data_IF_991219778199
#
_entry.id   IF_991219778199
#
_cell.length_a   1.000
_cell.length_b   1.000
_cell.length_c   1.000
_cell.angle_alpha   90.00
_cell.angle_beta   90.00
_cell.angle_gamma   90.00
#
_symmetry.space_group_name_H-M   'P 1'
#
loop_
_entity.id
_entity.type
_entity.pdbx_description
1 polymer ?
#
# COMPACT_ATOMS: atom_id res chain seq x y z
N UNK A 1 -9.60 -12.80 -5.32
CA UNK A 1 -7.97 -13.45 -5.62
C UNK A 1 -7.05 -12.42 -6.90
N UNK A 2 -6.28 -11.56 -6.03
CA UNK A 2 -5.73 -10.94 -7.15
C UNK A 2 -4.94 -11.73 -8.20
N UNK A 3 -4.37 -11.62 -9.29
CA UNK A 3 -3.61 -11.91 -10.32
C UNK A 3 -2.21 -11.69 -9.87
N UNK A 4 -1.23 -12.86 -9.12
CA UNK A 4 0.04 -12.69 -8.69
C UNK A 4 0.82 -11.71 -9.93
N UNK A 5 0.48 -10.90 -10.21
CA UNK A 5 1.07 -10.40 -11.28
C UNK A 5 1.45 -8.68 -11.39
N UNK A 6 0.87 -8.14 -10.68
CA UNK A 6 1.13 -6.52 -10.04
C UNK A 6 1.83 -6.28 -8.91
N UNK A 7 2.43 -5.55 -8.80
CA UNK A 7 3.42 -4.86 -7.86
C UNK A 7 3.45 -3.88 -7.66
N UNK A 8 2.94 -2.93 -7.00
CA UNK A 8 3.14 -1.63 -6.23
C UNK A 8 4.24 -1.09 -5.36
N UNK A 9 5.19 0.03 -5.23
CA UNK A 9 6.41 -0.52 -5.01
C UNK A 9 6.87 1.43 -4.54
N UNK A 10 7.24 1.46 -3.25
CA UNK A 10 7.57 2.93 -2.93
C UNK A 10 9.41 3.09 -3.16
N UNK A 11 10.02 3.96 -2.69
CA UNK A 11 10.82 4.23 -3.19
C UNK A 11 12.05 4.46 -1.98
N UNK A 12 11.24 3.85 -1.19
CA UNK A 12 12.43 3.78 0.29
C UNK A 12 12.60 2.47 0.20
N UNK A 13 14.09 2.28 1.13
CA UNK A 13 15.18 1.42 1.21
C UNK A 13 14.45 0.38 1.87
N UNK A 14 13.90 0.34 3.07
CA UNK A 14 13.14 -0.63 3.98
C UNK A 14 12.23 -1.01 3.34
N UNK A 15 11.54 -0.48 1.76
CA UNK A 15 10.36 -1.24 1.34
C UNK A 15 10.87 -1.27 -0.14
N UNK A 16 11.93 -1.51 -0.92
CA UNK A 16 12.73 -1.54 -2.21
C UNK A 16 13.01 -3.02 -1.80
N UNK A 17 14.13 -3.13 -0.93
CA UNK A 17 15.42 -4.37 -0.90
C UNK A 17 14.38 -5.41 -0.88
N UNK A 18 13.17 -5.86 -0.16
CA UNK A 18 12.51 -7.25 -0.67
C UNK A 18 12.19 -7.53 -1.63
N UNK A 19 11.80 -6.26 -3.00
CA UNK A 19 11.74 -6.82 -4.11
C UNK A 19 12.87 -7.85 -5.02
N UNK A 20 13.99 -7.47 -4.56
CA UNK A 20 14.89 -8.14 -5.32
C UNK A 20 14.92 -9.63 -4.91
N UNK A 21 14.98 -9.93 -3.59
CA UNK A 21 14.91 -11.23 -2.99
C UNK A 21 13.44 -11.90 -3.93
N UNK A 22 11.90 -11.15 -3.87
CA UNK A 22 11.05 -11.68 -4.67
C UNK A 22 11.34 -12.04 -5.91
N UNK A 23 11.86 -10.99 -6.60
CA UNK A 23 12.11 -11.27 -7.81
C UNK A 23 12.97 -12.28 -8.62
N UNK A 24 14.09 -12.94 -7.69
CA UNK A 24 15.48 -13.60 -7.82
C UNK A 24 14.34 -15.07 -7.35
N UNK A 25 13.54 -15.21 -6.19
CA UNK A 25 12.83 -16.39 -5.81
C UNK A 25 11.94 -16.44 -7.19
N UNK A 26 11.34 -15.62 -7.55
CA UNK A 26 10.44 -15.98 -8.91
C UNK A 26 10.82 -16.58 -10.11
N UNK A 27 12.60 -16.07 -10.42
CA UNK A 27 12.90 -16.83 -11.64
C UNK A 27 13.30 -18.10 -11.22
N UNK A 28 13.50 -18.00 -9.63
CA UNK A 28 14.38 -19.81 -9.60
C UNK A 28 12.97 -20.62 -9.62
N UNK A 29 12.01 -20.04 -9.58
CA UNK A 29 10.97 -20.43 -9.38
C UNK A 29 9.88 -20.73 -10.65
N UNK A 30 10.74 -20.53 -11.74
CA UNK A 30 10.02 -20.52 -13.21
C UNK A 30 9.06 -19.76 -14.00
N UNK A 31 8.71 -18.91 -13.24
CA UNK A 31 7.81 -17.68 -13.71
C UNK A 31 8.12 -17.74 -15.17
N UNK A 32 7.32 -17.49 -15.53
CA UNK A 32 7.50 -17.40 -17.36
C UNK A 32 6.45 -16.35 -17.75
N UNK A 33 5.74 -15.53 -17.51
CA UNK A 33 4.40 -14.52 -17.24
C UNK A 33 5.38 -13.29 -16.58
N UNK A 34 5.18 -12.19 -17.45
CA UNK A 34 5.72 -11.17 -17.27
C UNK A 34 5.34 -10.44 -15.73
N UNK A 35 5.94 -9.77 -15.60
CA UNK A 35 5.51 -8.81 -14.41
C UNK A 35 5.67 -7.47 -14.54
N UNK A 36 4.61 -7.20 -14.45
CA UNK A 36 3.83 -5.65 -14.08
C UNK A 36 4.41 -4.91 -12.62
N UNK A 37 4.93 -3.69 -12.87
CA UNK A 37 5.54 -3.12 -11.55
C UNK A 37 5.31 -1.63 -11.37
N UNK A 38 4.25 -1.15 -11.01
CA UNK A 38 4.02 0.06 -10.76
C UNK A 38 4.69 1.07 -9.67
N UNK A 39 4.72 2.20 -10.11
CA UNK A 39 5.91 2.92 -8.91
C UNK A 39 6.12 4.11 -9.23
N UNK A 40 7.58 4.85 -8.58
CA UNK A 40 7.82 6.06 -8.88
C UNK A 40 8.43 6.34 -10.14
N UNK A 41 8.62 6.91 -10.83
CA UNK A 41 9.91 7.11 -12.19
C UNK A 41 11.26 6.55 -11.55
N UNK A 42 12.16 7.41 -10.31
CA UNK A 42 13.28 6.89 -9.98
C UNK A 42 13.46 5.36 -9.98
N UNK A 43 12.45 4.50 -9.76
CA UNK A 43 11.95 2.70 -9.54
C UNK A 43 12.91 2.39 -10.80
N UNK A 44 12.57 2.66 -11.77
CA UNK A 44 12.55 2.47 -13.21
C UNK A 44 14.06 1.90 -13.70
N UNK A 45 15.08 3.46 -12.96
CA UNK A 45 16.71 3.21 -13.11
C UNK A 45 16.95 1.69 -12.04
N UNK A 46 16.97 1.83 -11.16
CA UNK A 46 16.93 0.57 -10.52
C UNK A 46 16.58 -0.77 -10.76
N UNK A 47 15.41 -0.88 -11.06
CA UNK A 47 15.11 -2.03 -12.38
C UNK A 47 15.95 -2.48 -13.39
N UNK A 48 16.02 -1.37 -14.13
CA UNK A 48 17.19 -1.63 -15.21
C UNK A 48 18.90 -1.87 -14.46
N UNK A 49 18.96 -1.70 -13.65
CA UNK A 49 20.43 -1.75 -12.72
C UNK A 49 19.81 -3.32 -12.08
N UNK A 50 19.02 -3.96 -11.35
CA UNK A 50 19.08 -4.90 -11.11
C UNK A 50 18.95 -5.87 -12.04
N UNK A 51 18.39 -5.96 -13.36
CA UNK A 51 18.40 -6.61 -14.56
C UNK A 51 19.38 -7.03 -15.40
N UNK A 52 20.57 -5.66 -15.44
CA UNK A 52 21.92 -5.51 -16.05
C UNK A 52 22.85 -6.60 -15.60
N UNK A 53 22.30 -6.89 -14.09
CA UNK A 53 23.46 -7.59 -13.11
C UNK A 53 23.04 -9.06 -13.05
N UNK A 54 21.55 -9.64 -13.03
CA UNK A 54 20.75 -10.05 -12.25
C UNK A 54 19.77 -10.81 -12.89
N UNK A 55 19.86 -10.25 -14.22
CA UNK A 55 18.55 -10.87 -15.20
C UNK A 55 19.27 -11.87 -16.17
N UNK A 56 20.19 -12.30 -15.93
CA UNK A 56 20.88 -13.68 -16.60
C UNK A 56 19.55 -15.24 -15.93
N UNK A 57 18.70 -15.33 -17.29
CA UNK A 57 18.00 -17.10 -16.72
C UNK A 57 16.86 -16.31 -16.64
N UNK A 58 16.68 -15.38 -16.04
CA UNK A 58 14.63 -14.62 -16.34
C UNK A 58 14.43 -15.53 -17.08
N UNK A 59 13.42 -16.29 -17.33
CA UNK A 59 11.65 -16.35 -18.17
C UNK A 59 10.81 -15.11 -19.09
N UNK A 60 10.60 -14.40 -17.89
CA UNK A 60 10.18 -13.46 -17.83
C UNK A 60 10.30 -12.00 -17.88
N UNK A 61 9.96 -10.94 -18.37
CA UNK A 61 10.25 -9.61 -18.43
C UNK A 61 9.38 -8.89 -17.31
N UNK A 62 10.42 -7.52 -16.68
CA UNK A 62 9.72 -7.03 -15.94
C UNK A 62 9.44 -5.49 -16.47
N UNK A 63 8.13 -5.62 -16.94
CA UNK A 63 7.68 -4.36 -17.16
C UNK A 63 7.31 -3.27 -16.32
N UNK A 64 8.14 -2.48 -16.04
CA UNK A 64 8.22 -0.85 -15.11
C UNK A 64 6.90 0.10 -15.72
N UNK A 65 6.31 0.33 -14.98
CA UNK A 65 4.89 1.26 -15.76
C UNK A 65 5.26 2.62 -14.77
N UNK A 66 5.91 3.79 -14.75
CA UNK A 66 6.27 5.08 -14.16
C UNK A 66 4.79 5.47 -13.52
N UNK A 67 4.31 5.73 -12.69
CA UNK A 67 3.27 6.51 -11.48
C UNK A 67 3.99 7.67 -11.61
N UNK A 68 2.88 8.69 -11.94
CA UNK A 68 3.32 10.48 -11.69
C UNK A 68 2.05 11.06 -12.20
N UNK A 69 1.08 11.35 -10.33
CA UNK A 69 -0.31 11.45 -10.39
C UNK A 69 -0.30 12.88 -8.71
N UNK A 70 -1.46 13.75 -9.34
CA UNK A 70 -1.91 14.67 -8.39
C UNK A 70 -2.88 14.23 -7.78
N UNK A 71 -3.52 13.50 -7.81
CA UNK A 71 -4.94 13.23 -8.12
C UNK A 71 -5.57 11.57 -8.32
N UNK A 72 -6.37 10.76 -7.58
CA UNK A 72 -6.65 9.38 -7.87
C UNK A 72 -6.28 9.39 -9.60
N UNK A 73 -5.35 8.04 -10.05
CA UNK A 73 -5.45 8.51 -11.77
C UNK A 73 -5.42 6.34 -11.71
N UNK A 74 -5.98 6.14 -12.78
CA UNK A 74 -6.10 4.76 -12.82
C UNK A 74 -4.88 4.41 -13.57
N UNK A 75 -4.04 3.37 -12.79
CA UNK A 75 -2.75 2.92 -13.61
C UNK A 75 -2.89 1.15 -14.11
N UNK A 76 -4.12 0.71 -13.79
CA UNK A 76 -3.67 -1.06 -14.33
C UNK A 76 -5.85 -1.14 -14.49
N UNK A 77 -6.04 -1.82 -15.12
CA UNK A 77 -7.35 -2.39 -15.13
C UNK A 77 -7.19 -3.71 -16.21
N UNK A 78 -7.90 -4.55 -15.06
CA UNK A 78 -8.19 -6.10 -16.09
C UNK A 78 -9.21 -6.79 -16.13
N UNK A 79 -9.81 -7.98 -16.41
CA UNK A 79 -11.34 -8.19 -16.08
C UNK A 79 -11.47 -8.40 -14.73
N UNK A 80 -10.61 -8.78 -14.00
CA UNK A 80 -11.19 -8.63 -12.32
C UNK A 80 -10.90 -7.43 -12.11
N UNK A 81 -9.98 -6.54 -11.51
CA UNK A 81 -9.79 -5.56 -11.20
C UNK A 81 -9.55 -4.49 -11.53
N UNK A 82 -9.74 -2.73 -11.04
CA UNK A 82 -9.20 -1.60 -11.24
C UNK A 82 -8.36 -1.18 -10.36
N UNK A 83 -6.64 -1.19 -10.90
CA UNK A 83 -6.20 -0.21 -9.45
C UNK A 83 -5.79 0.82 -9.87
N UNK A 84 -6.28 1.75 -9.06
CA UNK A 84 -6.38 3.46 -9.29
C UNK A 84 -4.69 4.24 -8.25
N UNK A 85 -3.76 4.88 -8.92
CA UNK A 85 -2.83 5.31 -7.84
C UNK A 85 -3.28 6.71 -7.27
N UNK A 86 -2.74 7.02 -6.04
CA UNK A 86 -2.64 8.24 -5.64
C UNK A 86 -1.79 8.90 -4.80
N UNK A 87 -1.82 10.39 -4.34
CA UNK A 87 0.26 11.11 -4.04
C UNK A 87 -0.47 10.42 -2.63
N UNK A 88 0.63 10.12 -1.67
CA UNK A 88 1.05 10.20 -0.61
C UNK A 88 1.49 11.59 -0.01
N UNK A 89 2.09 12.06 1.03
CA UNK A 89 2.69 12.99 2.09
C UNK A 89 3.55 12.64 2.63
N UNK A 90 4.76 12.36 1.76
CA UNK A 90 6.00 11.89 2.55
C UNK A 90 7.39 12.72 1.97
N UNK A 91 8.41 12.31 2.42
CA UNK A 91 10.00 12.70 1.91
C UNK A 91 10.35 12.31 0.61
N UNK A 92 9.79 10.74 0.29
CA UNK A 92 10.37 10.49 -0.98
C UNK A 92 8.84 10.25 -1.96
N UNK A 93 9.08 10.60 -3.33
CA UNK A 93 7.81 10.18 -3.69
C UNK A 93 7.21 9.31 -3.84
N UNK A 94 6.13 9.00 -3.64
CA UNK A 94 5.36 7.88 -3.08
C UNK A 94 3.92 7.67 -3.38
N UNK A 95 3.12 6.36 -3.04
CA UNK A 95 1.65 6.59 -3.86
C UNK A 95 0.91 5.71 -3.07
N UNK A 96 -0.25 5.98 -2.62
CA UNK A 96 -0.85 4.86 -2.16
C UNK A 96 -1.89 4.21 -3.43
N UNK A 97 -2.29 2.99 -3.60
CA UNK A 97 -3.42 2.11 -4.11
C UNK A 97 -4.25 1.62 -3.58
N UNK A 98 -5.68 2.23 -4.78
CA UNK A 98 -6.94 1.63 -4.27
C UNK A 98 -7.46 0.46 -5.65
N UNK A 99 -7.41 -0.72 -5.24
CA UNK A 99 -8.14 -1.58 -5.83
C UNK A 99 -9.38 -1.88 -5.44
N UNK A 100 -10.28 -1.94 -6.68
CA UNK A 100 -11.46 -2.23 -6.79
C UNK A 100 -12.14 -3.12 -7.86
N UNK A 101 -12.77 -4.44 -7.22
CA UNK A 101 -13.19 -5.40 -7.91
C UNK A 101 -14.13 -5.34 -9.18
N UNK A 102 -13.90 -5.97 -10.25
CA UNK A 102 -15.29 -5.80 -10.95
C UNK A 102 -15.59 -6.41 -11.00
N UNK A 103 -17.32 -6.36 -10.69
CA UNK A 103 -18.54 -7.07 -10.73
C UNK A 103 -18.47 -8.01 -11.69
N UNK A 104 -19.24 -9.28 -11.33
CA UNK A 104 -19.63 -10.69 -12.04
C UNK A 104 -20.75 -10.92 -12.03
N UNK A 105 -21.49 -11.88 -12.50
CA UNK A 105 -22.97 -12.44 -12.66
C UNK A 105 -22.89 -12.86 -11.21
N UNK A 106 -21.94 -13.86 -10.94
CA UNK A 106 -21.52 -14.33 -9.61
C UNK A 106 -21.39 -13.26 -8.57
N UNK A 107 -20.52 -12.00 -8.19
CA UNK A 107 -20.42 -11.52 -7.14
C UNK A 107 -20.83 -10.32 -7.94
N UNK A 108 -22.23 -9.36 -7.54
CA UNK A 108 -22.57 -8.27 -8.21
C UNK A 108 -21.91 -7.12 -7.16
N UNK A 109 -21.22 -7.35 -6.07
CA UNK A 109 -20.94 -5.93 -5.44
C UNK A 109 -19.68 -5.50 -6.17
N UNK A 110 -18.91 -4.48 -5.73
CA UNK A 110 -18.05 -4.41 -5.97
C UNK A 110 -17.31 -4.73 -4.44
N UNK A 111 -15.85 -5.71 -4.12
CA UNK A 111 -15.05 -5.38 -2.61
C UNK A 111 -13.89 -4.55 -3.46
N UNK A 112 -13.69 -3.61 -2.22
CA UNK A 112 -12.31 -2.76 -2.29
C UNK A 112 -11.46 -2.72 -1.73
N UNK A 113 -9.88 -3.11 -1.36
CA UNK A 113 -9.10 -2.65 -0.71
C UNK A 113 -8.40 -1.42 -1.19
N UNK A 114 -7.99 -0.66 0.07
CA UNK A 114 -6.50 0.45 0.09
C UNK A 114 -5.37 0.47 0.88
N UNK A 115 -4.52 0.40 -0.17
CA UNK A 115 -2.89 0.68 0.60
C UNK A 115 -2.48 1.91 0.90
N UNK A 116 -2.37 2.61 2.13
CA UNK A 116 -1.47 3.90 2.45
C UNK A 116 -0.56 3.50 3.30
N UNK A 117 0.87 3.47 2.60
CA UNK A 117 1.74 3.38 3.85
C UNK A 117 2.98 4.12 3.71
N UNK A 118 3.70 5.07 4.34
CA UNK A 118 4.22 5.97 4.92
C UNK A 118 3.24 7.32 4.21
N UNK A 119 2.70 8.07 5.26
CA UNK A 119 2.29 9.30 4.58
C UNK A 119 1.84 9.89 5.70
N UNK A 120 2.04 11.41 5.90
CA UNK A 120 1.90 12.56 6.70
C UNK A 120 0.33 12.40 6.83
N UNK A 121 -0.74 12.82 7.02
CA UNK A 121 -2.15 13.19 7.88
C UNK A 121 -2.43 13.74 6.24
N UNK A 122 -3.51 13.97 5.52
CA UNK A 122 -3.52 14.51 4.67
C UNK A 122 -5.59 14.26 4.01
N UNK A 123 -5.92 15.20 4.50
CA UNK A 123 -7.24 15.31 4.86
C UNK A 123 -8.15 14.58 3.25
N UNK A 124 -7.22 14.82 1.94
CA UNK A 124 -8.05 14.49 0.70
C UNK A 124 -8.14 12.70 0.59
N UNK A 125 -7.31 12.26 1.13
CA UNK A 125 -7.25 10.62 1.56
C UNK A 125 -8.32 10.57 1.89
N UNK A 126 -9.74 10.84 2.45
CA UNK A 126 -10.64 10.61 2.98
C UNK A 126 -11.92 10.40 1.92
N UNK A 127 -11.71 11.74 0.28
CA UNK A 127 -12.36 11.78 -0.12
C UNK A 127 -12.02 10.18 -1.21
N UNK A 128 -10.24 10.08 -1.71
CA UNK A 128 -10.28 9.30 -2.28
C UNK A 128 -10.56 8.13 -2.22
N UNK A 129 -10.71 7.90 -0.85
CA UNK A 129 -10.69 6.67 -0.14
C UNK A 129 -12.03 5.63 0.30
N UNK A 130 -12.80 6.95 -0.07
CA UNK A 130 -14.10 6.87 0.52
C UNK A 130 -15.15 5.26 0.03
N UNK A 131 -15.78 4.73 1.19
CA UNK A 131 -16.60 3.35 1.11
C UNK A 131 -15.54 2.06 0.86
N UNK A 132 -14.17 2.40 0.62
CA UNK A 132 -13.14 1.22 0.84
C UNK A 132 -13.85 -0.16 1.56
N UNK A 133 -13.99 -0.96 1.33
CA UNK A 133 -14.05 -2.32 2.25
C UNK A 133 -12.94 -2.37 3.55
N UNK A 134 -11.76 -2.18 3.03
CA UNK A 134 -10.76 -2.53 3.48
C UNK A 134 -9.66 -1.40 3.54
N UNK A 135 -9.39 -0.74 4.28
CA UNK A 135 -8.47 -0.08 4.14
C UNK A 135 -6.71 -0.25 5.33
N UNK A 136 -6.07 -0.36 4.67
CA UNK A 136 -4.42 -0.31 5.53
C UNK A 136 -3.65 1.04 5.62
N UNK A 137 -3.62 1.56 6.56
CA UNK A 137 -2.96 2.71 6.80
C UNK A 137 -1.86 2.39 7.70
N UNK A 138 -0.73 3.49 7.61
CA UNK A 138 0.37 3.36 8.18
C UNK A 138 -0.38 4.32 9.49
N UNK A 139 0.15 3.60 10.82
CA UNK A 139 0.51 4.79 12.36
C UNK A 139 1.64 4.19 12.95
N UNK A 140 2.55 5.13 12.37
CA UNK A 140 3.81 4.85 12.92
C UNK A 140 3.78 5.28 14.21
N UNK A 141 3.23 6.42 14.28
CA UNK A 141 3.02 6.82 16.10
C UNK A 141 1.74 6.85 16.46
N UNK A 142 2.14 7.24 17.96
CA UNK A 142 0.77 7.33 18.58
C UNK A 142 0.37 8.68 18.81
N UNK A 143 -0.45 8.99 19.38
CA UNK A 143 -1.44 10.98 18.81
C UNK A 143 -0.66 11.59 20.09
N UNK A 144 -0.01 10.95 20.99
CA UNK A 144 1.47 12.29 21.82
C UNK A 144 2.22 12.35 21.02
N UNK A 145 2.85 12.05 19.99
CA UNK A 145 3.79 12.25 19.39
C UNK A 145 3.75 12.89 17.83
N UNK A 146 2.25 13.37 17.89
CA UNK A 146 1.92 14.08 16.37
C UNK A 146 2.79 14.87 15.79
N UNK A 147 3.56 15.89 16.48
CA UNK A 147 4.54 16.94 15.99
C UNK A 147 5.49 16.30 15.32
N UNK A 148 6.05 14.73 16.10
CA UNK A 148 7.26 14.29 15.36
C UNK A 148 6.32 13.04 14.25
N UNK A 149 5.35 12.88 14.11
CA UNK A 149 4.56 12.25 13.14
C UNK A 149 4.71 13.44 11.64
N UNK A 150 4.33 14.20 12.02
CA UNK A 150 4.03 15.25 10.68
C UNK A 150 5.59 16.02 10.16
N UNK A 151 7.05 15.79 11.34
CA UNK A 151 7.86 16.12 10.74
C UNK A 151 9.33 14.88 10.20
N UNK A 152 8.48 13.74 10.58
CA UNK A 152 8.57 12.79 9.42
C UNK A 152 8.16 12.44 8.50
N UNK A 153 6.90 12.74 8.40
CA UNK A 153 6.01 12.76 6.98
C UNK A 153 5.10 11.17 7.48
N UNK A 154 4.55 10.95 8.63
CA UNK A 154 4.16 9.78 9.31
C UNK A 154 2.65 10.21 9.90
N UNK A 155 2.20 9.18 9.78
CA UNK A 155 0.25 9.41 10.56
C UNK A 155 0.35 8.78 12.32
N UNK A 156 -0.51 9.28 13.03
CA UNK A 156 -0.65 8.59 14.04
C UNK A 156 -1.85 7.92 13.85
N UNK A 157 -1.94 6.91 15.50
CA UNK A 157 -3.32 5.99 15.39
C UNK A 157 -4.06 6.72 15.07
N UNK A 158 -4.84 7.83 16.27
CA UNK A 158 -5.99 8.46 15.84
C UNK A 158 -5.60 9.39 13.91
N UNK A 159 -4.73 9.90 13.78
CA UNK A 159 -4.80 10.74 12.33
C UNK A 159 -5.12 9.45 11.11
N UNK A 160 -4.95 7.74 11.43
CA UNK A 160 -5.52 6.73 10.67
C UNK A 160 -6.92 6.46 10.91
N UNK A 161 -7.08 6.42 12.24
CA UNK A 161 -8.88 5.96 12.25
C UNK A 161 -9.89 7.47 11.96
N UNK A 162 -9.16 8.70 12.05
CA UNK A 162 -9.74 9.42 11.82
C UNK A 162 -10.12 9.47 10.07
N UNK A 163 -9.05 9.43 9.50
CA UNK A 163 -9.07 9.01 8.19
C UNK A 163 -9.81 7.84 7.21
N UNK A 164 -10.04 6.58 8.26
CA UNK A 164 -11.04 5.66 8.24
C UNK A 164 -12.36 6.12 8.22
N UNK A 165 -12.27 6.30 9.55
CA UNK A 165 -14.04 7.43 9.76
C UNK A 165 -14.93 8.56 8.69
N UNK A 166 -13.75 9.13 8.29
CA UNK A 166 -14.35 10.38 7.60
C UNK A 166 -13.73 9.42 5.45
N UNK A 167 -13.48 8.51 5.20
CA UNK A 167 -13.91 7.59 4.52
C UNK A 167 -15.26 6.24 4.67
N UNK A 168 -15.66 6.43 5.89
CA UNK A 168 -16.41 5.66 5.46
C UNK A 168 -16.06 4.35 5.73
N UNK A 169 -14.38 4.20 5.35
CA UNK A 169 -14.49 2.64 5.27
C UNK A 169 -14.94 1.36 5.99
N UNK A 170 -15.09 0.19 5.52
CA UNK A 170 -15.39 -1.04 6.54
C UNK A 170 -14.88 -1.15 7.65
N UNK A 171 -13.25 -1.73 7.47
CA UNK A 171 -12.74 -2.10 8.33
C UNK A 171 -11.00 -1.29 8.00
N UNK A 172 -10.49 -1.08 9.49
CA UNK A 172 -9.52 -0.43 8.88
C UNK A 172 -8.31 -1.46 9.62
N UNK A 173 -7.18 -1.31 8.92
CA UNK A 173 -5.44 -2.49 9.36
C UNK A 173 -4.73 -1.07 9.37
N UNK A 174 -4.66 -1.23 10.78
CA UNK A 174 -3.10 -0.21 10.92
C UNK A 174 -1.79 -1.08 11.31
N UNK A 175 -0.81 -0.29 10.61
CA UNK A 175 0.42 -1.17 10.32
C UNK A 175 1.83 -0.68 10.28
N UNK A 176 2.53 -0.82 10.15
CA UNK A 176 4.17 0.64 10.27
C UNK A 176 4.12 0.71 11.59
N UNK A 177 3.95 0.60 12.69
CA UNK A 177 4.50 1.10 13.57
C UNK A 177 5.93 1.09 14.05
N UNK A 178 6.24 2.58 15.04
CA UNK A 178 7.78 2.27 15.21
C UNK A 178 7.97 1.21 16.44
N UNK A 179 9.23 0.47 15.71
CA UNK A 179 9.42 -0.11 16.83
C UNK A 179 9.67 -0.07 18.82
N UNK A 180 9.53 1.39 18.78
CA UNK A 180 9.60 1.78 20.44
C UNK A 180 8.46 1.60 20.88
N UNK A 181 7.01 1.33 20.24
CA UNK A 181 5.76 0.66 20.80
C UNK A 181 6.05 -0.48 21.63
N UNK A 182 6.00 0.18 22.64
CA UNK A 182 5.99 -1.52 23.78
C UNK A 182 4.83 -1.67 24.29
N UNK A 183 3.43 -0.44 24.37
CA UNK A 183 2.17 -1.27 24.84
C UNK A 183 1.34 -1.06 23.47
N UNK A 184 0.91 -2.12 22.93
CA UNK A 184 0.72 -2.46 21.91
C UNK A 184 -1.63 -2.37 21.89
N UNK A 185 -1.71 -2.96 23.31
CA UNK A 185 -2.84 -2.61 23.81
C UNK A 185 -3.96 -1.05 23.88
N UNK A 186 -2.75 -0.20 24.51
CA UNK A 186 -3.03 1.76 24.03
C UNK A 186 -2.69 1.90 23.15
N UNK A 187 -1.69 1.67 22.18
CA UNK A 187 -1.35 1.35 20.46
C UNK A 187 -3.11 1.60 19.71
N UNK A 188 -3.92 0.35 19.92
CA UNK A 188 -4.70 0.04 19.04
C UNK A 188 -5.89 0.74 19.85
N UNK A 189 -6.51 0.63 20.96
CA UNK A 189 -7.11 1.46 21.88
C UNK A 189 -7.78 3.17 21.52
N UNK A 190 -6.32 3.58 21.38
CA UNK A 190 -6.28 5.34 20.35
C UNK A 190 -6.73 5.07 19.06
N UNK A 191 -6.48 3.97 18.25
CA UNK A 191 -7.49 3.92 17.07
C UNK A 191 -8.80 3.54 16.79
N UNK A 192 -9.06 2.57 17.72
CA UNK A 192 -10.23 1.77 18.26
C UNK A 192 -11.63 2.55 18.82
N UNK A 193 -11.14 4.29 20.03
CA UNK A 193 -11.49 5.07 19.90
C UNK A 193 -12.43 5.89 19.34
N UNK A 194 -11.60 6.38 18.41
CA UNK A 194 -12.30 7.17 16.45
C UNK A 194 -12.82 6.19 16.09
N UNK A 195 -12.45 5.09 15.19
CA UNK A 195 -12.89 3.82 14.49
C UNK A 195 -13.05 2.78 14.98
N UNK A 196 -14.23 2.25 15.28
CA UNK A 196 -14.09 0.68 16.27
C UNK A 196 -13.91 -0.39 15.70
N UNK A 197 -13.87 -0.21 14.19
CA UNK A 197 -13.29 -1.88 12.97
C UNK A 197 -12.14 -1.49 12.76
N UNK A 198 -11.46 -1.65 14.25
CA UNK A 198 -9.81 -1.25 13.40
C UNK A 198 -9.16 -2.46 14.16
N UNK A 199 -7.85 -3.08 13.32
CA UNK A 199 -7.05 -3.95 14.12
C UNK A 199 -5.65 -3.77 13.41
N UNK A 200 -4.51 -3.93 14.40
CA UNK A 200 -3.30 -3.77 13.88
C UNK A 200 -2.73 -5.39 12.98
N UNK A 201 -2.11 -5.14 12.10
CA UNK A 201 -1.59 -6.10 11.68
C UNK A 201 -0.08 -6.02 12.12
N UNK A 202 -0.24 -7.84 12.01
CA UNK A 202 1.35 -8.36 12.33
C UNK A 202 1.77 -9.41 10.87
N UNK A 203 2.97 -9.75 11.19
CA UNK A 203 3.60 -10.59 10.43
C UNK A 203 2.92 -11.89 9.99
N UNK A 204 2.75 -12.04 9.18
CA UNK A 204 1.85 -13.50 8.86
C UNK A 204 0.19 -13.37 8.83
N UNK A 205 0.10 -12.33 9.33
CA UNK A 205 -1.56 -12.31 9.43
C UNK A 205 -2.75 -12.27 7.68
N UNK A 206 -3.14 -13.06 7.61
CA UNK A 206 -4.43 -12.84 6.46
C UNK A 206 -5.48 -12.56 6.86
N UNK A 207 -6.16 -11.33 6.34
CA UNK A 207 -7.39 -10.68 6.03
C UNK A 207 -8.19 -10.87 4.76
N UNK A 208 -9.45 -10.98 5.13
CA UNK A 208 -10.25 -11.38 4.29
C UNK A 208 -10.66 -9.90 3.50
N UNK A 209 -11.32 -9.59 2.28
CA UNK A 209 -11.50 -8.33 2.07
C UNK A 209 -12.65 -9.30 0.93
#
# INVERSE_FOLDING_TARGET
>A
IFEPHDLSLRMSSDHLFGLFGLLSSMAMYGREADLYIYGPQALGSVLNFYRSFFGEGMKFDIVFKAVSCKEPMLVHSSRNVNVSAFPLDHKIECYGYRFDSIPTARRPEITSYAYCSDTAYKEQLSEWLKGVNVLYHEATYQHEMADKAAFRHHSTTVQAAQCARDAEVGRLIVAHYSSRITDFEAYLNECKEVFPNCVAAQDGDVFEI
#
